data_IF_283553349212
#
_entry.id   IF_283553349212
#
_cell.length_a   1.000
_cell.length_b   1.000
_cell.length_c   1.000
_cell.angle_alpha   90.00
_cell.angle_beta   90.00
_cell.angle_gamma   90.00
#
_symmetry.space_group_name_H-M   'P 1'
#
loop_
_entity.id
_entity.type
_entity.pdbx_description
1 polymer ?
#
# COMPACT_ATOMS: atom_id res chain seq x y z
N UNK A 1 34.85 34.48 14.86
CA UNK A 1 35.28 33.84 13.59
C UNK A 1 35.35 32.84 13.41
N UNK A 2 35.93 31.69 14.74
CA UNK A 2 36.62 30.48 14.39
C UNK A 2 35.17 29.05 14.28
N UNK A 3 34.15 29.33 14.34
CA UNK A 3 32.73 28.60 14.88
C UNK A 3 32.24 28.60 13.10
N UNK A 4 32.22 29.69 12.91
CA UNK A 4 31.64 29.35 11.22
C UNK A 4 31.95 28.42 10.01
N UNK A 5 33.61 29.12 10.32
CA UNK A 5 34.76 28.10 9.74
C UNK A 5 35.02 27.10 9.65
N UNK A 6 34.76 26.30 11.12
CA UNK A 6 34.49 25.12 11.42
C UNK A 6 33.63 24.65 10.98
N UNK A 7 32.58 25.06 10.65
CA UNK A 7 31.09 24.48 10.47
C UNK A 7 31.13 24.24 8.73
N UNK A 8 31.73 25.12 8.12
CA UNK A 8 31.91 25.48 6.68
C UNK A 8 32.25 24.14 6.25
N UNK A 9 33.82 23.59 6.93
CA UNK A 9 34.29 22.61 6.81
C UNK A 9 33.88 21.36 6.80
N UNK A 10 33.42 21.46 7.80
CA UNK A 10 32.29 20.47 8.23
C UNK A 10 30.94 19.80 7.04
N UNK A 11 30.29 20.57 6.57
CA UNK A 11 29.75 20.65 5.28
C UNK A 11 30.05 20.03 4.41
N UNK A 12 31.27 21.06 3.84
CA UNK A 12 32.28 20.39 2.56
C UNK A 12 33.14 19.28 2.67
N UNK A 13 33.18 18.82 4.08
CA UNK A 13 33.88 17.52 3.94
C UNK A 13 32.63 16.11 3.54
N UNK A 14 31.24 16.66 4.32
CA UNK A 14 30.10 15.69 4.24
C UNK A 14 29.76 15.58 2.85
N UNK A 15 29.50 17.27 1.47
CA UNK A 15 29.72 17.18 0.59
C UNK A 15 30.77 16.71 -0.20
N UNK A 16 31.94 16.53 -0.31
CA UNK A 16 33.12 15.99 -0.75
C UNK A 16 32.66 14.57 -0.97
N UNK A 17 32.49 14.00 0.20
CA UNK A 17 31.67 12.21 0.77
C UNK A 17 31.10 11.87 -0.09
N UNK A 18 29.55 12.62 -0.02
CA UNK A 18 28.52 12.36 -0.80
C UNK A 18 29.04 12.48 -1.99
N UNK A 19 29.38 13.34 -2.52
CA UNK A 19 29.92 13.49 -3.85
C UNK A 19 30.60 12.17 -4.59
N UNK A 20 32.06 12.00 -3.47
CA UNK A 20 32.79 10.30 -3.71
C UNK A 20 31.62 9.01 -3.73
N UNK A 21 30.91 9.03 -3.22
CA UNK A 21 29.36 8.08 -3.03
C UNK A 21 28.89 7.51 -4.62
N UNK A 22 28.36 8.99 -4.69
CA UNK A 22 27.66 9.72 -6.17
C UNK A 22 28.74 8.88 -7.47
N UNK A 23 30.16 9.02 -7.35
CA UNK A 23 30.58 9.08 -8.33
C UNK A 23 31.29 7.44 -8.06
N UNK A 24 30.57 6.49 -7.68
CA UNK A 24 30.37 4.96 -7.87
C UNK A 24 29.62 4.30 -9.12
N UNK A 25 30.01 3.50 -9.89
CA UNK A 25 29.31 3.06 -10.71
C UNK A 25 27.88 2.14 -9.98
N UNK A 26 28.92 1.46 -9.49
CA UNK A 26 27.02 0.95 -8.13
C UNK A 26 26.02 1.67 -8.01
N UNK A 27 26.54 2.88 -7.68
CA UNK A 27 25.77 3.82 -7.26
C UNK A 27 24.58 4.61 -8.19
N UNK A 28 25.19 4.88 -9.55
CA UNK A 28 24.49 4.89 -10.60
C UNK A 28 23.86 4.18 -11.22
N UNK A 29 24.03 2.52 -11.23
CA UNK A 29 23.36 1.57 -11.49
C UNK A 29 22.58 1.19 -10.54
N UNK A 30 22.82 1.59 -9.40
CA UNK A 30 21.53 1.01 -8.36
C UNK A 30 20.19 2.17 -8.98
N UNK A 31 20.48 3.83 -8.98
CA UNK A 31 19.93 4.74 -9.10
C UNK A 31 18.95 4.51 -10.37
N UNK A 32 19.55 4.37 -11.46
CA UNK A 32 18.56 3.78 -13.16
C UNK A 32 18.07 2.40 -12.65
N UNK A 33 18.46 1.35 -12.00
CA UNK A 33 18.06 0.14 -11.93
C UNK A 33 16.61 1.09 -10.88
N UNK A 34 16.75 1.08 -9.68
CA UNK A 34 15.60 1.83 -9.34
C UNK A 34 14.51 2.78 -10.26
N UNK A 35 14.79 3.49 -11.12
CA UNK A 35 14.16 4.62 -11.87
C UNK A 35 13.39 3.63 -12.44
N UNK A 36 13.89 2.33 -13.26
CA UNK A 36 13.33 1.48 -14.06
C UNK A 36 12.40 0.90 -12.83
N UNK A 37 12.27 -0.09 -12.09
CA UNK A 37 11.45 -0.79 -11.14
C UNK A 37 10.52 -0.10 -10.28
N UNK A 38 10.80 1.49 -9.57
CA UNK A 38 9.80 2.43 -8.59
C UNK A 38 8.57 2.32 -9.68
N UNK A 39 8.65 2.60 -10.86
CA UNK A 39 7.08 3.23 -11.92
C UNK A 39 6.10 1.78 -11.61
N UNK A 40 6.91 0.86 -11.43
CA UNK A 40 5.83 -0.52 -11.23
C UNK A 40 5.39 -0.85 -10.54
N UNK A 41 5.88 -0.48 -9.10
CA UNK A 41 5.68 -0.69 -8.18
C UNK A 41 4.71 0.78 -7.33
N UNK A 42 4.95 1.45 -7.86
CA UNK A 42 4.21 2.88 -8.03
C UNK A 42 2.51 2.97 -8.61
N UNK A 43 2.54 1.84 -9.81
CA UNK A 43 1.48 1.47 -10.50
C UNK A 43 0.61 0.71 -9.92
N UNK A 44 1.44 -0.53 -9.17
CA UNK A 44 0.62 -1.78 -8.46
C UNK A 44 -0.10 -0.80 -7.29
N UNK A 45 0.82 0.39 -6.52
CA UNK A 45 0.34 0.55 -5.37
C UNK A 45 -0.43 1.61 -5.82
N UNK A 46 -0.65 2.27 -6.66
CA UNK A 46 -2.10 3.04 -6.92
C UNK A 46 -3.21 2.67 -6.86
N UNK A 47 -2.76 1.27 -7.24
CA UNK A 47 -4.82 0.04 -7.28
C UNK A 47 -4.69 -0.90 -5.72
N UNK A 48 -3.57 -0.39 -5.11
CA UNK A 48 -3.82 -0.86 -3.73
C UNK A 48 -4.44 0.32 -2.88
N UNK A 49 -4.37 1.44 -3.21
CA UNK A 49 -4.19 2.89 -2.49
C UNK A 49 -5.52 3.40 -3.14
N UNK A 50 -6.51 2.80 -3.98
CA UNK A 50 -8.38 2.91 -4.31
C UNK A 50 -8.47 2.60 -2.90
N UNK A 51 -9.67 4.09 -2.76
CA UNK A 51 -10.23 3.80 -1.65
C UNK A 51 -11.47 3.05 -1.56
N UNK A 52 -11.81 2.35 -2.96
CA UNK A 52 -12.73 1.53 -3.30
C UNK A 52 -11.58 0.18 -4.01
N UNK A 53 -11.03 -0.49 -3.81
CA UNK A 53 -9.84 -1.16 -4.13
C UNK A 53 -11.07 -2.06 -4.72
N UNK A 54 -11.48 -1.81 -6.48
CA UNK A 54 -11.77 -2.82 -7.37
C UNK A 54 -11.09 -4.32 -7.38
N UNK A 55 -11.28 -5.37 -6.63
CA UNK A 55 -10.59 -6.88 -6.41
C UNK A 55 -10.29 -7.39 -7.47
N UNK A 56 -11.43 -7.18 -8.24
CA UNK A 56 -11.03 -8.12 -9.62
C UNK A 56 -9.60 -7.46 -10.50
N UNK A 57 -9.50 -6.02 -10.54
CA UNK A 57 -8.16 -5.48 -11.04
C UNK A 57 -7.22 -6.26 -10.37
N UNK A 58 -6.62 -6.28 -8.92
CA UNK A 58 -5.96 -6.59 -8.15
C UNK A 58 -5.07 -7.44 -8.60
N UNK A 59 -5.35 -8.80 -8.57
CA UNK A 59 -5.32 -9.90 -9.53
C UNK A 59 -3.90 -9.90 -10.65
N UNK A 60 -5.38 -9.09 -11.63
CA UNK A 60 -4.49 -9.01 -13.17
C UNK A 60 -3.25 -8.32 -13.30
N UNK A 61 -3.28 -6.86 -12.22
CA UNK A 61 -2.35 -6.15 -11.85
C UNK A 61 -1.23 -6.27 -11.19
N UNK A 62 -1.47 -7.24 -10.40
CA UNK A 62 -0.40 -8.01 -9.46
C UNK A 62 0.46 -9.02 -10.63
N UNK A 63 0.05 -9.67 -11.09
CA UNK A 63 0.21 -10.65 -12.13
C UNK A 63 1.22 -10.42 -13.00
N UNK A 64 0.77 -8.88 -14.12
CA UNK A 64 1.03 -7.80 -14.75
C UNK A 64 2.51 -7.53 -14.27
N UNK A 65 2.55 -6.54 -12.78
CA UNK A 65 3.55 -6.26 -12.32
C UNK A 65 4.77 -7.32 -11.63
N UNK A 66 4.22 -8.76 -11.50
CA UNK A 66 5.26 -9.52 -11.41
C UNK A 66 5.74 -10.12 -12.86
N UNK A 67 5.26 -9.98 -13.92
CA UNK A 67 5.79 -10.38 -14.89
C UNK A 67 6.78 -9.47 -15.31
N UNK A 68 6.48 -7.85 -15.45
CA UNK A 68 7.06 -6.77 -15.68
C UNK A 68 8.33 -6.95 -14.71
N UNK A 69 8.55 -6.91 -13.31
CA UNK A 69 9.89 -7.40 -12.81
C UNK A 69 10.28 -8.61 -12.92
N UNK A 70 10.00 -9.65 -13.56
CA UNK A 70 10.85 -10.60 -13.55
C UNK A 70 11.25 -10.49 -15.60
N UNK A 71 10.87 -9.32 -16.06
CA UNK A 71 11.43 -9.32 -17.35
C UNK A 71 13.21 -8.50 -16.97
N UNK A 72 12.71 -7.65 -16.05
CA UNK A 72 13.77 -6.64 -15.46
C UNK A 72 15.08 -7.73 -14.90
N UNK A 73 14.75 -8.96 -15.13
CA UNK A 73 15.70 -9.48 -14.43
C UNK A 73 16.73 -10.02 -15.61
N UNK A 74 16.50 -9.94 -16.87
CA UNK A 74 17.23 -10.54 -17.99
C UNK A 74 18.04 -9.66 -18.38
N UNK A 75 19.46 -9.24 -18.89
CA UNK A 75 20.52 -9.25 -19.14
C UNK A 75 19.89 -8.05 -20.51
N UNK A 76 20.18 -6.81 -21.01
CA UNK A 76 19.89 -6.15 -21.85
C UNK A 76 17.86 -5.50 -21.50
N UNK A 77 17.65 -5.74 -20.40
CA UNK A 77 16.10 -5.19 -20.01
C UNK A 77 16.67 -4.33 -19.07
N UNK A 78 15.74 -2.83 -18.76
CA UNK A 78 15.27 -1.93 -18.08
C UNK A 78 15.91 -0.68 -19.52
N UNK A 79 14.61 0.34 -19.46
CA UNK A 79 15.10 1.30 -19.91
C UNK A 79 16.20 2.56 -19.84
N UNK A 80 16.38 2.61 -18.70
CA UNK A 80 17.52 3.39 -17.62
C UNK A 80 19.06 2.55 -17.39
N UNK A 81 18.52 0.95 -17.39
CA UNK A 81 19.91 0.38 -16.69
C UNK A 81 20.64 -0.32 -17.56
N UNK A 82 19.61 -0.10 -18.85
CA UNK A 82 20.98 -0.58 -19.68
C UNK A 82 21.41 0.82 -20.85
N UNK A 83 21.28 1.61 -20.10
CA UNK A 83 22.04 3.09 -20.45
C UNK A 83 23.12 3.59 -19.00
N UNK A 84 23.73 2.45 -18.32
CA UNK A 84 24.14 2.67 -17.20
C UNK A 84 25.69 2.73 -17.83
N UNK A 85 25.87 2.18 -18.55
CA UNK A 85 27.74 2.05 -18.93
C UNK A 85 27.95 3.38 -19.46
N UNK A 86 27.12 3.49 -20.55
CA UNK A 86 27.26 4.81 -21.62
C UNK A 86 26.92 6.04 -20.68
N UNK A 87 25.83 6.38 -19.36
CA UNK A 87 26.11 7.33 -19.10
C UNK A 87 27.32 7.25 -17.58
N UNK A 88 28.06 6.42 -17.15
CA UNK A 88 28.85 6.26 -16.60
C UNK A 88 30.15 7.05 -17.09
N UNK A 89 30.23 6.74 -18.86
CA UNK A 89 31.76 7.09 -19.23
C UNK A 89 31.69 8.48 -19.66
N UNK A 90 30.02 9.04 -19.90
CA UNK A 90 29.84 10.44 -20.38
C UNK A 90 30.35 10.95 -19.26
N UNK A 91 30.01 10.73 -18.30
CA UNK A 91 29.97 11.73 -16.64
C UNK A 91 31.39 11.86 -16.37
N UNK A 92 32.36 10.50 -17.03
CA UNK A 92 33.78 10.34 -16.42
C UNK A 92 34.11 9.13 -15.27
N UNK A 93 32.58 8.45 -14.42
CA UNK A 93 32.64 7.47 -14.08
C UNK A 93 32.98 5.95 -14.04
N UNK A 94 34.51 5.78 -13.84
CA UNK A 94 35.49 4.71 -14.15
C UNK A 94 34.41 3.91 -13.96
N UNK A 95 34.93 2.04 -14.49
CA UNK A 95 34.02 1.52 -14.43
C UNK A 95 34.84 0.15 -15.47
N UNK A 96 34.61 -0.93 -14.92
CA UNK A 96 35.02 -2.26 -15.05
C UNK A 96 33.95 -2.82 -15.76
N UNK A 97 33.89 -3.95 -17.05
CA UNK A 97 33.03 -5.16 -17.38
C UNK A 97 32.46 -5.91 -16.07
N UNK A 98 34.23 -6.28 -14.87
CA UNK A 98 33.68 -7.20 -13.73
C UNK A 98 32.45 -6.34 -12.71
N UNK A 99 32.59 -4.67 -12.60
CA UNK A 99 31.50 -4.21 -12.31
C UNK A 99 30.14 -4.28 -12.92
N UNK A 100 30.21 -4.37 -14.00
CA UNK A 100 28.91 -4.27 -14.55
C UNK A 100 28.13 -5.70 -14.10
N UNK A 101 29.12 -6.61 -14.82
CA UNK A 101 28.54 -7.86 -14.17
C UNK A 101 28.19 -8.47 -12.90
N UNK A 102 29.17 -7.90 -11.98
CA UNK A 102 28.68 -7.43 -10.49
C UNK A 102 27.52 -7.07 -10.45
N UNK A 103 27.14 -6.47 -10.63
CA UNK A 103 26.09 -5.24 -10.16
C UNK A 103 24.71 -5.57 -10.83
N UNK A 104 24.74 -6.72 -11.89
CA UNK A 104 23.97 -7.10 -12.56
C UNK A 104 23.11 -8.71 -11.76
N UNK A 105 24.36 -9.48 -11.09
CA UNK A 105 23.94 -10.40 -9.67
C UNK A 105 23.32 -9.60 -8.72
N UNK A 106 23.62 -8.04 -8.26
CA UNK A 106 22.99 -7.33 -7.11
C UNK A 106 21.36 -7.10 -7.60
N UNK A 107 21.22 -6.45 -8.83
CA UNK A 107 20.00 -6.38 -9.44
C UNK A 107 18.97 -7.27 -9.69
N UNK A 108 19.86 -9.21 -9.58
CA UNK A 108 18.78 -9.98 -10.31
C UNK A 108 18.61 -10.43 -8.59
N UNK A 109 19.56 -9.85 -7.33
CA UNK A 109 18.96 -10.75 -6.26
C UNK A 109 18.19 -9.90 -5.35
N UNK A 110 17.99 -8.34 -5.83
CA UNK A 110 16.91 -7.24 -5.45
C UNK A 110 15.91 -7.73 -6.10
N UNK A 111 15.23 -7.90 -7.55
CA UNK A 111 14.71 -8.57 -8.14
C UNK A 111 13.42 -9.50 -7.61
N UNK A 112 14.96 -10.23 -6.68
CA UNK A 112 14.42 -12.07 -6.47
C UNK A 112 13.54 -11.82 -5.27
N UNK A 113 14.41 -11.09 -4.43
CA UNK A 113 13.93 -10.53 -2.91
C UNK A 113 12.49 -9.56 -2.97
N UNK A 114 12.62 -9.10 -4.29
CA UNK A 114 11.08 -8.02 -4.32
C UNK A 114 9.62 -8.95 -4.26
N UNK A 115 10.05 -9.85 -5.53
CA UNK A 115 9.04 -10.80 -6.23
C UNK A 115 8.89 -11.35 -5.09
N UNK A 116 9.58 -12.00 -4.27
CA UNK A 116 9.20 -12.95 -2.88
C UNK A 116 8.53 -11.89 -2.00
N UNK A 117 8.72 -10.68 -1.63
CA UNK A 117 7.73 -10.06 -1.02
C UNK A 117 6.43 -9.44 -1.28
N UNK A 118 6.64 -9.80 -2.95
CA UNK A 118 5.16 -9.49 -3.44
C UNK A 118 4.27 -10.39 -3.38
N UNK A 119 5.24 -11.41 -3.49
CA UNK A 119 4.33 -12.74 -3.22
C UNK A 119 3.79 -13.39 -1.52
N UNK A 120 4.75 -13.16 -0.70
CA UNK A 120 4.06 -12.91 0.63
C UNK A 120 3.02 -12.55 0.94
N UNK A 121 3.00 -11.10 0.50
CA UNK A 121 2.29 -9.88 0.57
C UNK A 121 0.42 -10.29 0.39
N UNK A 122 0.54 -11.40 -0.62
CA UNK A 122 -0.83 -11.32 -1.12
C UNK A 122 -0.46 -13.76 -0.73
N UNK A 123 -0.34 -13.88 0.08
CA UNK A 123 -0.29 -15.09 0.40
C UNK A 123 -1.40 -16.25 -0.52
N UNK A 124 -2.17 -15.54 -0.78
CA UNK A 124 -3.88 -16.21 -1.62
C UNK A 124 -3.88 -15.60 -2.31
N UNK A 125 -3.39 -14.93 -3.64
CA UNK A 125 -3.86 -14.12 -4.70
C UNK A 125 -5.11 -14.93 -5.32
N UNK A 126 -5.43 -15.59 -5.34
CA UNK A 126 -6.76 -16.58 -5.58
C UNK A 126 -7.95 -16.30 -4.77
N UNK A 127 -7.61 -16.16 -3.27
CA UNK A 127 -8.36 -15.77 -2.58
C UNK A 127 -8.72 -14.18 -2.52
N UNK A 128 -8.06 -13.30 -3.01
CA UNK A 128 -7.86 -12.36 -3.19
C UNK A 128 -8.76 -11.76 -4.53
N UNK A 129 -8.94 -12.26 -5.53
CA UNK A 129 -9.67 -12.55 -6.45
C UNK A 129 -11.19 -12.63 -6.30
N UNK A 130 -11.19 -14.35 -5.81
CA UNK A 130 -12.48 -15.09 -5.63
C UNK A 130 -13.25 -14.01 -4.84
N UNK A 131 -12.47 -13.15 -3.45
CA UNK A 131 -13.13 -11.88 -2.52
C UNK A 131 -14.29 -10.86 -3.51
N UNK A 132 -13.53 -10.54 -5.03
CA UNK A 132 -14.13 -9.47 -5.93
C UNK A 132 -15.29 -9.91 -6.33
N UNK A 133 -15.70 -10.72 -6.21
CA UNK A 133 -17.38 -11.10 -6.16
C UNK A 133 -18.20 -10.39 -5.43
N UNK A 134 -17.96 -9.95 -4.46
CA UNK A 134 -18.57 -9.15 -3.34
C UNK A 134 -18.37 -7.95 -3.62
N UNK A 135 -18.00 -6.86 -4.53
CA UNK A 135 -17.76 -5.80 -5.27
C UNK A 135 -19.31 -5.52 -5.76
N UNK A 136 -20.55 -5.58 -4.98
CA UNK A 136 -21.63 -4.86 -5.91
C UNK A 136 -22.09 -3.60 -6.38
N UNK A 137 -20.86 -2.92 -6.60
CA UNK A 137 -20.59 -1.66 -7.43
C UNK A 137 -20.50 -1.44 -8.84
N UNK A 138 -19.54 -3.21 -9.28
CA UNK A 138 -19.88 -2.67 -10.48
C UNK A 138 -21.19 -4.20 -11.28
N UNK A 139 -21.96 -4.23 -10.26
CA UNK A 139 -23.15 -5.52 -10.56
C UNK A 139 -24.01 -4.96 -11.80
N UNK A 140 -24.26 -4.49 -13.04
CA UNK A 140 -25.82 -4.30 -13.86
C UNK A 140 -26.74 -5.13 -13.56
N UNK A 141 -27.89 -4.05 -13.43
CA UNK A 141 -28.76 -5.28 -13.27
C UNK A 141 -29.51 -6.31 -14.15
N UNK A 142 -28.63 -6.62 -14.91
CA UNK A 142 -28.65 -7.63 -15.97
C UNK A 142 -28.54 -9.23 -15.35
N UNK A 143 -27.36 -9.10 -14.47
CA UNK A 143 -26.34 -10.28 -14.05
C UNK A 143 -26.76 -10.80 -12.82
N UNK A 144 -28.35 -10.96 -12.83
CA UNK A 144 -29.18 -11.51 -11.13
C UNK A 144 -28.66 -13.14 -11.28
N UNK A 145 -28.54 -13.49 -12.18
CA UNK A 145 -29.06 -15.34 -12.12
C UNK A 145 -27.72 -15.76 -11.51
N UNK A 146 -26.33 -15.77 -12.32
CA UNK A 146 -25.20 -16.75 -11.70
C UNK A 146 -23.92 -16.26 -11.19
N UNK A 147 -24.08 -14.84 -11.57
CA UNK A 147 -23.10 -14.01 -11.26
C UNK A 147 -21.98 -14.41 -9.83
N UNK A 148 -21.06 -15.01 -9.87
CA UNK A 148 -20.33 -14.94 -8.51
C UNK A 148 -20.60 -16.39 -7.52
N UNK A 149 -21.03 -17.73 -8.43
CA UNK A 149 -21.64 -18.67 -7.57
C UNK A 149 -20.07 -19.35 -7.62
N UNK A 150 -19.19 -19.58 -9.23
CA UNK A 150 -17.72 -20.42 -8.88
C UNK A 150 -16.99 -19.64 -7.64
N UNK A 151 -17.03 -17.88 -7.63
CA UNK A 151 -15.98 -17.70 -6.42
C UNK A 151 -16.73 -17.74 -5.36
N UNK A 152 -17.82 -17.61 -4.67
CA UNK A 152 -18.40 -17.86 -3.89
C UNK A 152 -18.47 -19.53 -3.13
N UNK A 153 -18.19 -19.98 -4.38
CA UNK A 153 -17.96 -21.89 -3.79
C UNK A 153 -16.57 -22.18 -3.58
N UNK A 154 -15.62 -21.43 -3.80
CA UNK A 154 -14.73 -21.48 -3.90
C UNK A 154 -14.17 -20.69 -2.26
N UNK A 155 -14.82 -19.64 -1.74
CA UNK A 155 -14.49 -18.99 -0.73
C UNK A 155 -15.20 -19.60 0.61
N UNK A 156 -16.77 -20.25 0.23
CA UNK A 156 -17.17 -20.94 1.34
C UNK A 156 -16.34 -22.41 1.49
N UNK A 157 -15.87 -23.18 0.73
CA UNK A 157 -15.07 -24.26 0.90
C UNK A 157 -13.54 -23.79 1.56
N UNK A 158 -13.12 -22.97 1.54
CA UNK A 158 -11.97 -22.19 2.33
C UNK A 158 -12.34 -21.63 3.35
N UNK A 159 -13.67 -21.03 3.92
CA UNK A 159 -13.90 -21.09 4.95
C UNK A 159 -14.72 -21.63 5.92
N UNK A 160 -14.83 -22.96 5.21
CA UNK A 160 -15.34 -24.05 5.87
C UNK A 160 -17.53 -23.64 5.87
N UNK A 161 -17.49 -23.20 5.13
CA UNK A 161 -19.11 -22.48 4.94
C UNK A 161 -19.73 -23.54 4.60
N UNK A 162 -20.96 -23.33 4.80
CA UNK A 162 -21.94 -24.41 3.51
C UNK A 162 -22.00 -23.34 2.20
N UNK A 163 -22.17 -24.11 1.03
CA UNK A 163 -21.96 -23.61 -0.40
C UNK A 163 -23.33 -23.13 -0.77
N UNK A 164 -24.21 -24.25 -0.47
CA UNK A 164 -25.82 -23.87 -0.78
C UNK A 164 -26.50 -22.83 0.07
N UNK A 165 -26.02 -22.77 1.44
CA UNK A 165 -26.31 -21.63 2.51
C UNK A 165 -25.74 -19.98 2.04
N UNK A 166 -24.80 -20.04 1.52
CA UNK A 166 -23.67 -18.99 1.07
C UNK A 166 -24.46 -18.40 -0.30
N UNK A 167 -24.61 -19.55 -1.26
CA UNK A 167 -25.09 -19.21 -2.64
C UNK A 167 -26.42 -18.53 -2.33
N UNK A 168 -27.69 -19.06 -1.31
CA UNK A 168 -28.92 -18.94 -1.01
C UNK A 168 -28.77 -17.15 -0.69
N UNK A 169 -28.00 -16.96 0.86
CA UNK A 169 -28.22 -15.74 0.75
C UNK A 169 -27.75 -14.80 0.31
N UNK A 170 -26.51 -15.24 -0.64
CA UNK A 170 -25.89 -14.03 -1.90
C UNK A 170 -27.20 -13.77 -2.63
N UNK A 171 -28.00 -14.51 -3.28
CA UNK A 171 -29.15 -14.14 -3.99
C UNK A 171 -29.81 -13.39 -3.25
N UNK A 172 -30.53 -13.55 -2.62
CA UNK A 172 -31.37 -12.94 -1.59
C UNK A 172 -30.84 -11.27 -1.15
N UNK A 173 -29.42 -11.42 -0.65
CA UNK A 173 -28.65 -10.39 -0.49
C UNK A 173 -28.55 -9.54 -1.91
N UNK A 174 -28.34 -9.73 -2.82
CA UNK A 174 -28.60 -8.90 -4.55
C UNK A 174 -29.70 -8.54 -4.73
N UNK A 175 -30.85 -9.15 -4.60
CA UNK A 175 -32.17 -8.45 -4.54
C UNK A 175 -32.29 -7.01 -3.35
N UNK A 176 -31.70 -7.52 -2.11
CA UNK A 176 -31.82 -6.50 -1.33
C UNK A 176 -31.56 -5.59 -1.50
N UNK A 177 -30.21 -5.37 -2.09
CA UNK A 177 -28.96 -4.30 -2.64
C UNK A 177 -29.64 -3.76 -3.88
N UNK A 178 -29.66 -4.55 -4.86
CA UNK A 178 -30.33 -3.78 -5.91
C UNK A 178 -31.58 -3.29 -6.11
N UNK A 179 -32.30 -4.05 -5.36
CA UNK A 179 -33.73 -3.26 -5.54
C UNK A 179 -34.20 -2.61 -4.18
N UNK A 180 -33.71 -2.35 -3.06
CA UNK A 180 -34.04 -1.72 -1.78
C UNK A 180 -32.98 -0.42 -1.78
N UNK A 181 -33.62 0.79 -1.31
CA UNK A 181 -32.22 1.63 -1.49
C UNK A 181 -31.93 1.92 0.41
N UNK A 182 -31.67 0.55 0.83
CA UNK A 182 -31.43 0.49 1.91
C UNK A 182 -29.99 0.48 2.54
N UNK A 183 -29.24 0.64 1.23
CA UNK A 183 -27.41 0.49 1.55
C UNK A 183 -26.85 1.91 0.30
N UNK A 184 -26.81 2.70 0.79
CA UNK A 184 -26.14 4.17 -0.25
C UNK A 184 -24.47 3.98 -0.39
N UNK A 185 -24.09 3.09 0.21
CA UNK A 185 -22.48 3.10 0.16
C UNK A 185 -22.40 1.51 0.21
N UNK A 186 -22.06 1.00 -1.09
CA UNK A 186 -22.29 -0.43 -1.94
C UNK A 186 -21.00 -0.87 -1.55
N UNK A 187 -19.52 0.26 -1.19
CA UNK A 187 -18.31 -0.50 -1.20
C UNK A 187 -18.76 -1.77 -0.18
N UNK A 188 -17.39 -2.81 -0.22
CA UNK A 188 -16.80 -3.81 0.61
C UNK A 188 -17.19 -3.03 2.08
N UNK A 189 -16.34 -1.91 2.67
CA UNK A 189 -16.63 -1.32 4.17
C UNK A 189 -18.29 -0.89 4.44
N UNK A 190 -18.86 -0.16 3.13
CA UNK A 190 -20.21 0.10 3.53
C UNK A 190 -20.99 -1.32 3.87
N UNK A 191 -20.90 -1.78 3.11
CA UNK A 191 -21.90 -3.50 3.05
C UNK A 191 -21.75 -4.28 4.19
N UNK A 192 -20.08 -4.47 4.87
CA UNK A 192 -19.71 -4.71 6.05
C UNK A 192 -20.52 -3.76 7.44
N UNK A 193 -20.45 -3.04 7.34
CA UNK A 193 -20.45 -2.08 8.16
C UNK A 193 -22.51 -2.62 8.42
N UNK A 194 -23.24 -2.57 7.26
CA UNK A 194 -24.72 -2.87 6.93
C UNK A 194 -24.99 -4.08 8.27
N UNK A 195 -24.07 -5.27 7.34
CA UNK A 195 -24.57 -6.52 7.89
C UNK A 195 -24.04 -6.47 9.23
N UNK A 196 -22.96 -5.97 9.78
CA UNK A 196 -22.23 -6.40 11.02
C UNK A 196 -23.54 -4.93 12.36
N UNK A 197 -24.06 -4.03 11.82
CA UNK A 197 -24.70 -3.39 12.57
C UNK A 197 -26.18 -3.39 12.87
N UNK A 198 -26.97 -4.48 11.49
CA UNK A 198 -27.98 -4.21 11.69
C UNK A 198 -28.37 -5.35 12.21
N UNK A 199 -29.05 -5.29 12.99
CA UNK A 199 -29.37 -6.90 13.79
C UNK A 199 -30.61 -7.14 13.43
N UNK A 200 -31.30 -7.59 12.59
CA UNK A 200 -32.61 -8.02 11.79
C UNK A 200 -31.41 -8.71 10.86
N UNK A 201 -30.35 -7.96 10.01
CA UNK A 201 -29.81 -8.74 8.84
C UNK A 201 -28.97 -9.58 9.07
N UNK A 202 -27.58 -9.48 10.11
CA UNK A 202 -26.27 -9.93 10.63
C UNK A 202 -27.28 -11.74 10.81
N UNK A 203 -28.07 -12.13 11.39
CA UNK A 203 -28.22 -13.34 12.34
C UNK A 203 -28.95 -14.31 10.23
N UNK A 204 -29.54 -13.57 9.66
CA UNK A 204 -29.99 -14.15 8.16
C UNK A 204 -28.68 -13.70 7.14
N UNK A 205 -27.82 -13.19 7.58
CA UNK A 205 -26.69 -13.51 6.17
C UNK A 205 -25.27 -13.91 6.92
N UNK A 206 -25.28 -14.74 7.99
CA UNK A 206 -23.92 -15.18 8.94
C UNK A 206 -22.73 -15.49 7.70
N UNK A 207 -22.63 -16.56 6.53
CA UNK A 207 -21.64 -16.84 5.53
C UNK A 207 -21.26 -15.50 5.02
N UNK A 208 -21.98 -14.49 4.81
CA UNK A 208 -21.47 -13.47 3.90
C UNK A 208 -21.36 -12.33 4.76
N UNK A 209 -22.12 -12.47 6.40
CA UNK A 209 -21.00 -11.26 7.16
C UNK A 209 -19.90 -11.59 7.25
N UNK A 210 -19.42 -12.85 7.10
CA UNK A 210 -18.01 -13.57 7.54
C UNK A 210 -17.46 -13.22 6.54
N UNK A 211 -17.64 -13.48 5.58
CA UNK A 211 -16.91 -13.62 3.80
C UNK A 211 -16.77 -11.64 3.35
N UNK A 212 -17.47 -10.85 3.75
CA UNK A 212 -17.59 -9.13 3.84
C UNK A 212 -16.09 -8.61 5.02
N UNK A 213 -16.53 -9.35 5.97
CA UNK A 213 -15.80 -9.05 7.75
C UNK A 213 -14.24 -9.86 7.02
N UNK A 214 -14.15 -10.52 6.34
CA UNK A 214 -12.91 -10.88 5.64
C UNK A 214 -12.44 -9.79 4.74
N UNK A 215 -13.19 -9.73 3.70
CA UNK A 215 -12.82 -8.54 2.63
C UNK A 215 -12.17 -7.36 2.97
N UNK A 216 -13.08 -7.40 4.11
CA UNK A 216 -13.13 -5.63 4.91
C UNK A 216 -11.16 -5.52 5.67
N UNK A 217 -10.76 -7.00 6.01
CA UNK A 217 -9.73 -6.56 6.71
C UNK A 217 -8.82 -7.51 5.85
N UNK A 218 -8.91 -7.87 4.96
CA UNK A 218 -7.93 -8.32 3.94
C UNK A 218 -7.12 -7.09 3.79
N UNK A 219 -5.38 -7.12 3.62
CA UNK A 219 -4.68 -5.46 3.81
C UNK A 219 -4.39 -5.90 2.10
N UNK A 220 -5.47 -5.36 1.41
CA UNK A 220 -5.24 -5.33 0.25
C UNK A 220 -4.96 -3.71 0.12
N UNK A 221 -5.46 -2.67 0.64
CA UNK A 221 -5.94 -1.60 0.26
C UNK A 221 -4.41 -0.74 1.39
N UNK A 222 -3.66 0.08 0.82
CA UNK A 222 -2.67 0.79 1.90
C UNK A 222 -3.38 2.25 2.39
N UNK A 223 -4.48 2.41 1.81
CA UNK A 223 -4.94 3.76 1.53
C UNK A 223 -4.98 4.12 3.37
N UNK A 224 -4.98 3.49 4.48
CA UNK A 224 -4.52 3.60 4.99
C UNK A 224 -3.29 4.31 6.08
N UNK A 225 -2.20 3.21 5.22
CA UNK A 225 -0.95 3.47 5.27
C UNK A 225 -0.16 5.03 5.00
N UNK A 226 -0.65 4.75 3.37
CA UNK A 226 -0.86 6.68 3.04
C UNK A 226 -1.73 7.83 3.68
N UNK A 227 -2.71 7.56 4.05
CA UNK A 227 -3.22 8.65 5.26
C UNK A 227 -1.73 8.49 5.82
N UNK A 228 -1.59 7.80 7.15
CA UNK A 228 -0.30 7.66 7.76
C UNK A 228 0.99 8.74 7.41
N UNK A 229 1.76 7.92 6.16
CA UNK A 229 2.06 9.26 5.39
C UNK A 229 2.21 10.48 5.45
N UNK A 230 0.93 10.47 4.88
CA UNK A 230 0.38 11.95 4.91
C UNK A 230 0.40 12.33 5.91
N UNK A 231 -0.22 11.55 7.07
CA UNK A 231 0.18 12.44 8.29
C UNK A 231 1.12 12.47 8.90
N UNK A 232 2.30 11.96 8.70
CA UNK A 232 3.44 11.97 9.00
C UNK A 232 4.58 13.21 8.77
N UNK A 233 3.95 13.64 6.99
CA UNK A 233 4.48 14.34 6.23
C UNK A 233 4.12 16.09 6.64
N UNK A 234 2.66 16.00 7.44
CA UNK A 234 2.64 17.15 8.55
C UNK A 234 2.98 17.64 9.28
N UNK A 235 3.44 16.11 9.95
CA UNK A 235 4.18 16.54 11.28
C UNK A 235 5.45 16.63 11.23
N UNK A 236 6.39 16.04 10.54
CA UNK A 236 7.96 16.11 10.02
C UNK A 236 8.20 17.40 9.35
N UNK A 237 8.03 18.67 9.17
CA UNK A 237 8.29 19.62 8.81
C UNK A 237 9.96 20.36 8.97
N UNK A 238 10.54 20.51 7.83
CA UNK A 238 12.07 21.44 8.20
C UNK A 238 11.99 21.82 9.65
N UNK A 239 11.16 22.74 10.28
CA UNK A 239 11.17 23.39 11.31
C UNK A 239 11.20 22.15 12.81
N UNK A 240 10.32 20.94 12.53
CA UNK A 240 10.08 20.29 12.76
C UNK A 240 10.70 18.54 13.41
N UNK A 241 11.86 18.52 12.00
CA UNK A 241 12.49 17.53 12.42
C UNK A 241 12.73 16.95 13.21
N UNK A 242 12.92 17.26 14.60
CA UNK A 242 13.66 17.06 15.79
C UNK A 242 12.62 16.27 16.70
N UNK A 243 11.09 16.14 16.52
CA UNK A 243 10.49 15.43 17.45
C UNK A 243 11.01 14.17 17.64
N UNK A 244 10.37 14.04 18.88
CA UNK A 244 11.12 12.59 19.58
C UNK A 244 10.21 11.26 19.02
N UNK A 245 10.74 10.17 18.23
CA UNK A 245 9.94 8.99 18.37
C UNK A 245 7.88 8.75 19.14
N UNK A 246 8.25 8.84 20.60
CA UNK A 246 7.31 8.94 21.23
C UNK A 246 6.33 9.73 21.23
N UNK A 247 7.07 11.51 21.07
CA UNK A 247 5.98 12.47 20.87
C UNK A 247 5.14 12.79 19.34
N UNK A 248 6.10 12.00 18.76
CA UNK A 248 5.61 12.00 16.81
C UNK A 248 4.18 11.01 16.84
N UNK A 249 4.67 9.66 17.40
CA UNK A 249 3.60 8.72 18.15
C UNK A 249 2.48 9.10 18.32
N UNK A 250 2.13 9.70 19.50
CA UNK A 250 1.02 10.59 19.86
C UNK A 250 0.64 11.42 19.25
N UNK A 251 1.11 12.52 18.65
CA UNK A 251 0.97 13.36 17.56
C UNK A 251 0.22 12.62 16.34
N UNK A 252 0.61 11.20 15.73
CA UNK A 252 0.31 11.07 14.88
C UNK A 252 -1.06 10.48 15.22
N UNK A 253 -1.02 9.44 16.56
CA UNK A 253 -2.87 9.11 17.38
C UNK A 253 -3.65 10.03 17.21
N UNK A 254 -3.00 11.31 17.70
CA UNK A 254 -3.92 12.52 17.54
C UNK A 254 -4.52 12.72 16.00
N UNK A 255 -4.02 12.96 15.12
CA UNK A 255 -4.16 13.44 13.55
C UNK A 255 -5.01 12.58 13.18
N UNK A 256 -4.68 11.19 13.56
CA UNK A 256 -5.38 9.89 12.73
C UNK A 256 -7.08 9.79 13.34
N UNK A 257 -7.36 9.92 15.01
CA UNK A 257 -8.21 9.31 15.71
C UNK A 257 -8.82 10.68 16.35
N UNK A 258 -8.48 12.30 16.09
CA UNK A 258 -8.93 12.76 16.98
C UNK A 258 -10.64 13.34 16.53
N UNK A 259 -12.01 13.69 17.05
CA UNK A 259 -12.86 13.79 16.73
C UNK A 259 -12.65 15.31 15.52
N UNK A 260 -13.43 15.36 14.78
CA UNK A 260 -13.69 16.58 13.53
C UNK A 260 -13.44 17.68 14.03
N UNK A 261 -13.96 17.52 15.55
CA UNK A 261 -13.50 19.12 15.95
C UNK A 261 -13.64 18.81 17.65
N UNK A 262 -12.10 19.31 18.03
CA UNK A 262 -11.38 18.81 18.60
C UNK A 262 -11.59 20.70 20.07
N UNK A 263 -11.63 19.31 21.28
CA UNK A 263 -12.08 20.90 22.02
C UNK A 263 -11.21 21.73 22.97
N UNK A 264 -10.76 22.46 21.70
CA UNK A 264 -9.37 23.32 21.87
C UNK A 264 -9.70 23.81 23.62
N UNK A 265 -10.60 24.59 23.40
CA UNK A 265 -10.80 25.13 24.82
C UNK A 265 -10.70 24.16 26.22
N UNK A 266 -11.06 23.15 26.26
CA UNK A 266 -11.30 22.17 27.26
C UNK A 266 -9.59 21.97 27.66
N UNK A 267 -8.80 21.51 26.48
CA UNK A 267 -7.69 20.71 26.49
C UNK A 267 -6.76 21.88 26.88
N UNK A 268 -6.82 23.45 26.58
CA UNK A 268 -5.74 24.13 27.11
C UNK A 268 -6.21 24.78 28.47
N UNK A 269 -7.60 24.30 28.69
CA UNK A 269 -7.91 24.44 30.54
C UNK A 269 -7.24 23.14 31.10
N UNK A 270 -7.44 22.19 30.86
CA UNK A 270 -6.93 21.03 31.03
C UNK A 270 -5.06 20.83 31.35
N UNK A 271 -4.14 21.88 30.37
CA UNK A 271 -3.16 21.48 30.32
C UNK A 271 -2.29 22.72 31.21
N UNK A 272 -3.15 23.76 31.44
CA UNK A 272 -3.17 24.70 31.95
C UNK A 272 -3.00 24.43 33.71
N UNK A 273 -3.88 23.58 33.98
CA UNK A 273 -4.12 23.07 35.14
C UNK A 273 -3.19 21.85 35.63
N UNK A 274 -1.92 21.15 34.67
CA UNK A 274 -1.15 20.17 35.22
C UNK A 274 0.03 21.13 35.95
N UNK A 275 -0.22 20.37 37.01
CA UNK A 275 1.12 20.76 38.29
C UNK A 275 2.54 20.68 38.13
N UNK A 276 3.24 20.22 36.70
CA UNK A 276 4.49 19.82 36.92
C UNK A 276 4.99 20.31 35.39
N UNK A 277 5.15 21.79 35.36
CA UNK A 277 5.41 22.63 34.28
C UNK A 277 7.36 22.44 34.33
N UNK A 278 7.83 22.08 33.27
CA UNK A 278 9.30 21.99 32.85
C UNK A 278 9.66 23.23 31.77
N UNK A 279 9.16 24.48 31.23
CA UNK A 279 9.79 25.52 30.93
C UNK A 279 11.56 25.13 30.22
#
# INVERSE_FOLDING_TARGET
MTGLVKFLRAEANKAHGMLKKMRKFSTLSTLLMMSDVLPKLTALSLVFQGKEVNLSEVKPRWEQTCRELQDLKLPGKGLHYTEASAKASKYGIPHSEEEVVAHLKVKQKFLDALLSNLSSRLEEPALVANLSVLNLQAVDADCRTLHGFEDLTALANNFGLDVDEVQDEWMRFKDLILEGECCLDRSIQGLTKFLSTTPSIKPVYKGLSMLYGVAATTPISTAEVERLFSAIKLLYTDHRARLNVATADKLLMIKLNSPTVFPYQEAASNWCQLKKRRL
#
